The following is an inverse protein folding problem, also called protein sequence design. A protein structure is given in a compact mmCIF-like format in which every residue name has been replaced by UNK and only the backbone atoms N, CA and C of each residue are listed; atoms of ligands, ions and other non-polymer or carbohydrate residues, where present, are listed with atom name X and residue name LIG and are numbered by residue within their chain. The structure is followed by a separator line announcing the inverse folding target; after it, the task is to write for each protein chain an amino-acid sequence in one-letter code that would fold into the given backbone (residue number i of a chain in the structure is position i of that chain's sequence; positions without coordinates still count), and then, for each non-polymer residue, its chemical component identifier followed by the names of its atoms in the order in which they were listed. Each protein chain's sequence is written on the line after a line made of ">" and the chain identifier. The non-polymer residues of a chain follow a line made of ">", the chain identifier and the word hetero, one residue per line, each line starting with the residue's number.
data_IF_326257041010
#
_entry.id   IF_326257041010
#
_cell.length_a   1.000
_cell.length_b   1.000
_cell.length_c   1.000
_cell.angle_alpha   90.00
_cell.angle_beta   90.00
_cell.angle_gamma   90.00
#
_symmetry.space_group_name_H-M   'P 1'
#
loop_
_entity.id
_entity.type
_entity.pdbx_description
1 polymer ?
#
# COMPACT_ATOMS: atom_id res chain seq x y z
N UNK A 1 -23.59 -26.11 28.10
CA UNK A 1 -23.78 -27.47 27.33
C UNK A 1 -22.25 -27.70 27.70
N UNK A 2 -21.95 -29.80 27.70
CA UNK A 2 -21.23 -30.01 28.32
C UNK A 2 -19.90 -30.44 26.96
N UNK A 3 -18.77 -30.44 26.98
CA UNK A 3 -18.20 -30.87 26.03
C UNK A 3 -18.12 -31.86 25.07
N UNK A 4 -18.90 -33.10 25.68
CA UNK A 4 -19.35 -34.08 25.32
C UNK A 4 -20.72 -34.32 24.51
N UNK A 5 -21.62 -33.22 25.35
CA UNK A 5 -22.71 -32.78 24.31
C UNK A 5 -22.44 -32.22 23.07
N UNK A 6 -21.46 -31.18 23.10
CA UNK A 6 -20.63 -30.30 22.11
C UNK A 6 -20.40 -31.13 20.70
N UNK A 7 -19.37 -32.20 21.51
CA UNK A 7 -18.97 -33.02 20.41
C UNK A 7 -20.22 -34.03 19.88
N UNK A 8 -21.13 -34.62 20.20
CA UNK A 8 -22.26 -35.28 20.07
C UNK A 8 -22.62 -34.56 18.56
N UNK A 9 -22.78 -33.02 18.97
CA UNK A 9 -24.03 -32.09 18.03
C UNK A 9 -23.21 -32.02 16.51
N UNK A 10 -21.92 -31.76 17.00
CA UNK A 10 -21.02 -31.39 15.75
C UNK A 10 -20.62 -32.76 14.76
N UNK A 11 -20.77 -34.01 15.41
CA UNK A 11 -20.69 -35.53 15.17
C UNK A 11 -21.88 -35.50 14.16
N UNK A 12 -23.11 -35.10 14.65
CA UNK A 12 -24.53 -35.06 13.86
C UNK A 12 -24.59 -34.06 12.88
N UNK A 13 -23.55 -32.92 12.71
CA UNK A 13 -23.71 -31.79 11.90
C UNK A 13 -25.05 -30.73 12.02
N UNK A 14 -24.93 -30.74 13.23
CA UNK A 14 -26.01 -29.77 14.17
C UNK A 14 -25.38 -28.58 14.39
N UNK A 15 -26.15 -27.51 13.23
CA UNK A 15 -25.94 -26.39 13.92
C UNK A 15 -26.01 -25.87 15.35
N UNK A 16 -25.29 -25.25 16.36
CA UNK A 16 -25.40 -24.79 17.75
C UNK A 16 -25.59 -23.72 17.92
N UNK A 17 -27.33 -23.22 17.72
CA UNK A 17 -28.00 -21.85 18.11
C UNK A 17 -28.14 -21.19 19.48
N UNK A 18 -27.57 -20.26 19.35
CA UNK A 18 -27.85 -19.31 20.88
C UNK A 18 -27.53 -20.29 22.27
N UNK A 19 -25.78 -21.05 22.14
CA UNK A 19 -25.45 -21.34 23.19
C UNK A 19 -24.58 -21.12 23.53
N UNK A 20 -24.37 -20.45 25.32
CA UNK A 20 -23.37 -19.58 26.05
C UNK A 20 -22.35 -20.65 26.83
N UNK A 21 -21.08 -20.76 26.21
CA UNK A 21 -19.95 -21.52 26.45
C UNK A 21 -18.92 -20.28 27.17
N UNK A 22 -19.29 -19.08 27.93
CA UNK A 22 -18.68 -18.13 28.37
C UNK A 22 -17.63 -18.76 29.44
N UNK A 23 -16.31 -18.59 29.19
CA UNK A 23 -15.37 -19.58 30.15
C UNK A 23 -15.08 -20.40 29.97
N UNK A 24 -15.66 -21.22 29.30
CA UNK A 24 -15.04 -22.67 28.76
C UNK A 24 -13.82 -22.88 28.18
N UNK A 25 -12.98 -24.09 28.23
CA UNK A 25 -12.16 -23.83 27.98
C UNK A 25 -12.16 -25.00 26.90
N UNK A 26 -11.59 -25.03 25.54
CA UNK A 26 -11.54 -25.55 24.39
C UNK A 26 -10.14 -25.76 23.91
N UNK A 27 -9.15 -25.71 24.98
CA UNK A 27 -7.94 -26.42 24.82
C UNK A 27 -7.66 -27.73 24.02
N UNK A 28 -6.90 -27.59 23.03
CA UNK A 28 -6.72 -28.72 22.64
C UNK A 28 -7.49 -29.87 22.32
N UNK A 29 -8.51 -29.42 21.57
CA UNK A 29 -9.60 -30.26 21.47
C UNK A 29 -10.19 -30.18 19.41
N UNK A 30 -11.01 -30.92 19.44
CA UNK A 30 -11.05 -30.60 17.76
C UNK A 30 -12.63 -30.00 17.78
N UNK A 31 -12.87 -29.27 17.13
CA UNK A 31 -14.58 -28.48 16.63
C UNK A 31 -15.01 -28.10 15.18
N UNK A 32 -13.87 -29.05 14.54
CA UNK A 32 -13.79 -29.22 13.34
C UNK A 32 -14.92 -29.43 12.49
N UNK A 33 -15.21 -28.30 11.31
CA UNK A 33 -16.94 -28.11 10.88
C UNK A 33 -18.04 -27.41 11.81
N UNK A 34 -17.63 -27.58 12.74
CA UNK A 34 -18.81 -26.75 13.93
C UNK A 34 -19.93 -25.69 13.35
N UNK A 35 -20.54 -25.41 12.99
CA UNK A 35 -21.13 -24.06 12.97
C UNK A 35 -21.78 -23.65 14.32
N UNK A 36 -21.68 -22.82 14.46
CA UNK A 36 -22.05 -21.83 16.13
C UNK A 36 -22.85 -20.37 15.19
N UNK A 37 -24.28 -20.51 15.36
CA UNK A 37 -25.03 -19.21 15.50
C UNK A 37 -25.70 -18.61 16.50
N UNK A 38 -25.43 -17.08 16.95
CA UNK A 38 -26.04 -16.28 17.95
C UNK A 38 -25.10 -16.96 19.14
N UNK A 39 -24.11 -17.63 19.42
CA UNK A 39 -23.65 -17.97 20.64
C UNK A 39 -22.43 -17.10 21.25
N UNK A 40 -22.17 -17.36 22.61
CA UNK A 40 -21.31 -16.76 23.23
C UNK A 40 -20.12 -17.16 23.78
N UNK A 41 -19.28 -17.12 23.71
CA UNK A 41 -17.73 -17.23 23.93
C UNK A 41 -16.85 -16.43 24.91
N UNK A 42 -17.48 -15.25 25.39
CA UNK A 42 -16.08 -14.86 26.05
C UNK A 42 -16.15 -14.77 27.01
N UNK A 43 -14.55 -14.73 26.74
CA UNK A 43 -12.78 -15.33 27.83
C UNK A 43 -12.93 -16.94 27.74
N UNK A 44 -13.65 -17.20 26.28
CA UNK A 44 -13.12 -18.73 26.13
C UNK A 44 -11.63 -18.85 25.92
N UNK A 45 -11.11 -20.20 25.90
CA UNK A 45 -9.68 -20.63 25.47
C UNK A 45 -9.72 -21.59 23.82
N UNK A 46 -9.35 -20.99 23.28
CA UNK A 46 -9.09 -21.98 22.08
C UNK A 46 -7.54 -22.34 21.77
N UNK A 47 -7.32 -22.23 22.50
CA UNK A 47 -5.55 -22.48 21.89
C UNK A 47 -5.35 -23.81 21.83
N UNK A 48 -4.67 -24.12 21.12
CA UNK A 48 -3.99 -25.40 20.28
C UNK A 48 -5.80 -25.92 19.80
N UNK A 49 -6.74 -25.30 19.87
CA UNK A 49 -7.89 -25.55 19.51
C UNK A 49 -7.68 -26.09 17.71
N UNK A 50 -8.57 -27.57 17.03
CA UNK A 50 -8.75 -27.64 15.54
C UNK A 50 -9.93 -26.82 15.69
N UNK A 51 -9.88 -25.56 14.86
CA UNK A 51 -10.98 -24.48 13.91
C UNK A 51 -11.41 -24.93 12.35
N UNK A 52 -10.56 -25.68 12.08
CA UNK A 52 -11.02 -26.54 10.85
C UNK A 52 -11.88 -26.27 10.08
N UNK A 53 -12.56 -25.44 9.35
CA UNK A 53 -13.60 -25.80 8.29
C UNK A 53 -14.51 -25.38 9.53
N UNK A 54 -14.79 -24.18 11.14
CA UNK A 54 -15.40 -23.91 11.48
C UNK A 54 -16.08 -22.37 10.99
N UNK A 55 -17.34 -22.28 11.85
CA UNK A 55 -18.07 -21.18 10.90
C UNK A 55 -18.42 -20.66 12.30
N UNK A 56 -18.47 -19.39 12.54
CA UNK A 56 -19.36 -18.67 13.68
C UNK A 56 -20.06 -17.57 13.00
N UNK A 57 -20.90 -17.26 12.98
CA UNK A 57 -22.25 -16.42 12.94
C UNK A 57 -22.97 -15.56 13.66
N UNK A 58 -22.73 -14.42 13.86
CA UNK A 58 -23.16 -13.39 14.82
C UNK A 58 -23.08 -13.76 16.16
N UNK A 59 -21.68 -14.13 16.75
CA UNK A 59 -21.16 -15.07 17.95
C UNK A 59 -20.54 -14.05 18.47
N UNK A 60 -20.90 -13.52 20.16
CA UNK A 60 -19.68 -13.05 20.98
C UNK A 60 -18.39 -13.63 21.40
N UNK A 61 -17.42 -13.09 20.71
CA UNK A 61 -16.11 -13.68 21.87
C UNK A 61 -15.05 -12.21 22.17
N UNK A 62 -15.64 -12.30 22.53
CA UNK A 62 -15.10 -11.01 23.39
C UNK A 62 -13.24 -11.42 24.15
N UNK A 63 -12.31 -11.14 24.29
CA UNK A 63 -11.37 -12.23 25.20
C UNK A 63 -10.61 -13.12 24.88
N UNK A 64 -11.16 -13.59 23.66
CA UNK A 64 -10.79 -15.03 23.38
C UNK A 64 -9.46 -15.63 22.99
N UNK A 65 -8.58 -16.70 23.53
CA UNK A 65 -7.61 -16.95 23.59
C UNK A 65 -7.52 -17.77 22.20
N UNK A 66 -6.91 -17.67 20.73
CA UNK A 66 -6.84 -18.65 19.76
C UNK A 66 -5.42 -18.83 19.48
N UNK A 67 -3.81 -19.25 20.19
CA UNK A 67 -2.99 -19.42 20.33
C UNK A 67 -2.83 -20.74 20.06
N UNK A 68 -1.59 -20.66 18.53
CA UNK A 68 -1.50 -21.98 18.10
C UNK A 68 -2.52 -22.45 18.09
N UNK A 69 -3.63 -21.95 17.72
CA UNK A 69 -5.25 -23.12 16.99
C UNK A 69 -5.23 -22.86 15.74
N UNK A 70 -5.40 -24.19 14.84
CA UNK A 70 -5.60 -24.26 13.91
C UNK A 70 -7.01 -24.04 12.64
N UNK A 71 -6.59 -22.38 12.07
CA UNK A 71 -7.84 -21.95 11.86
C UNK A 71 -8.16 -21.63 10.16
N UNK A 72 -7.83 -23.14 9.72
CA UNK A 72 -7.50 -23.33 7.99
C UNK A 72 -9.36 -23.60 8.06
N UNK A 73 -9.51 -22.77 6.85
CA UNK A 73 -10.77 -22.44 5.72
C UNK A 73 -12.10 -22.03 6.68
N UNK A 74 -11.50 -21.54 8.08
CA UNK A 74 -12.20 -21.25 9.30
C UNK A 74 -13.12 -19.72 8.88
N UNK A 75 -14.59 -19.54 9.04
CA UNK A 75 -15.06 -18.29 8.83
C UNK A 75 -15.98 -17.89 10.05
N UNK A 76 -15.84 -16.09 10.39
CA UNK A 76 -16.21 -15.50 11.42
C UNK A 76 -16.98 -13.87 10.56
N UNK A 77 -18.07 -14.08 10.85
CA UNK A 77 -19.07 -13.50 10.34
C UNK A 77 -20.09 -12.73 11.10
N UNK A 78 -19.91 -11.43 10.96
CA UNK A 78 -20.22 -10.57 11.76
C UNK A 78 -20.11 -10.93 13.39
N UNK A 79 -19.36 -11.20 14.01
CA UNK A 79 -18.90 -11.84 15.13
C UNK A 79 -18.11 -10.31 15.73
N UNK A 80 -18.16 -10.27 17.23
CA UNK A 80 -17.58 -9.76 17.98
C UNK A 80 -15.72 -10.37 18.74
N UNK A 81 -14.81 -10.21 18.33
CA UNK A 81 -13.74 -10.40 18.91
C UNK A 81 -12.61 -9.75 19.62
N UNK A 82 -13.27 -8.21 20.21
CA UNK A 82 -12.68 -7.26 20.49
C UNK A 82 -11.81 -8.05 21.73
N UNK A 83 -10.63 -7.43 21.84
CA UNK A 83 -9.38 -8.01 22.48
C UNK A 83 -9.07 -9.65 23.01
N UNK A 84 -9.74 -10.18 21.46
CA UNK A 84 -9.27 -11.58 21.16
C UNK A 84 -7.31 -11.71 21.02
N UNK A 85 -7.29 -12.86 21.16
CA UNK A 85 -5.30 -12.85 20.93
C UNK A 85 -5.09 -14.02 19.89
N UNK A 86 -4.30 -13.78 19.40
CA UNK A 86 -3.76 -14.50 18.08
C UNK A 86 -2.34 -14.69 17.86
N UNK A 87 -1.95 -15.85 17.96
CA UNK A 87 -0.91 -16.51 17.19
C UNK A 87 -1.01 -17.68 16.79
N UNK A 88 -0.16 -17.99 15.71
CA UNK A 88 0.31 -19.27 14.83
C UNK A 88 -0.40 -18.66 13.68
N UNK A 89 -1.14 -19.76 12.88
CA UNK A 89 -1.15 -19.96 11.02
C UNK A 89 -2.69 -19.70 11.09
N UNK A 90 -3.38 -18.97 10.11
CA UNK A 90 -4.63 -18.64 9.67
C UNK A 90 -4.16 -19.06 8.17
N UNK A 91 -5.41 -19.87 7.52
CA UNK A 91 -4.77 -20.29 5.97
C UNK A 91 -6.50 -20.12 5.48
N UNK A 92 -6.63 -19.53 4.69
CA UNK A 92 -7.92 -19.70 3.76
C UNK A 92 -9.35 -19.11 4.93
N UNK A 93 -8.50 -18.38 6.21
CA UNK A 93 -9.66 -17.87 6.61
C UNK A 93 -10.43 -16.75 6.67
N UNK A 94 -11.88 -16.27 6.96
CA UNK A 94 -12.30 -15.38 6.14
C UNK A 94 -12.93 -15.08 7.89
N UNK A 95 -12.89 -13.32 7.91
CA UNK A 95 -13.47 -12.65 8.53
C UNK A 95 -14.53 -11.71 7.90
N UNK A 96 -15.54 -11.39 8.40
CA UNK A 96 -16.23 -10.61 7.36
C UNK A 96 -17.23 -9.78 8.48
N UNK A 97 -17.57 -8.32 8.49
CA UNK A 97 -18.08 -7.21 9.46
C UNK A 97 -18.36 -7.59 10.81
N UNK A 98 -16.93 -8.44 10.95
CA UNK A 98 -16.51 -8.51 12.35
C UNK A 98 -15.93 -7.47 13.07
N UNK A 99 -16.12 -7.04 14.52
CA UNK A 99 -15.19 -6.31 15.03
C UNK A 99 -14.09 -6.86 15.86
N UNK A 100 -12.99 -6.44 15.62
CA UNK A 100 -11.69 -7.25 16.38
C UNK A 100 -10.86 -5.80 16.92
N UNK A 101 -11.67 -4.96 17.48
CA UNK A 101 -11.23 -3.54 18.42
C UNK A 101 -10.03 -4.09 19.44
N UNK A 102 -9.12 -3.40 19.26
CA UNK A 102 -8.22 -4.02 20.74
C UNK A 102 -7.92 -5.43 20.94
N UNK A 103 -8.10 -5.67 19.68
CA UNK A 103 -7.03 -7.58 19.14
C UNK A 103 -6.01 -7.33 19.34
N UNK A 104 -5.07 -8.75 19.45
CA UNK A 104 -4.00 -8.55 19.94
C UNK A 104 -3.08 -9.84 18.42
N UNK A 105 -2.13 -9.31 17.78
CA UNK A 105 -2.25 -10.59 16.86
C UNK A 105 -0.50 -10.79 16.64
N UNK A 106 -0.16 -11.91 17.39
CA UNK A 106 1.44 -11.55 17.63
C UNK A 106 2.02 -13.44 16.24
N UNK A 107 3.40 -13.08 15.69
CA UNK A 107 3.89 -13.74 14.88
C UNK A 107 2.30 -14.85 14.21
N UNK A 108 1.71 -13.96 13.62
CA UNK A 108 0.37 -14.75 13.10
C UNK A 108 0.66 -14.48 11.62
N UNK A 109 0.47 -16.06 10.86
CA UNK A 109 0.78 -15.94 9.33
C UNK A 109 -0.32 -16.32 8.80
N UNK A 110 -1.00 -15.11 8.05
CA UNK A 110 -2.11 -14.84 7.26
C UNK A 110 -2.03 -15.52 5.83
N UNK A 111 -1.94 -16.79 5.56
CA UNK A 111 -1.97 -17.24 4.20
C UNK A 111 -3.78 -17.32 3.25
N UNK A 112 -3.80 -16.47 2.23
CA UNK A 112 -4.54 -17.23 1.38
C UNK A 112 -5.86 -15.97 1.96
N UNK A 113 -5.69 -15.31 3.30
CA UNK A 113 -7.01 -14.97 4.25
C UNK A 113 -7.75 -13.96 3.93
N UNK A 114 -8.99 -13.68 3.95
CA UNK A 114 -9.78 -12.68 3.59
C UNK A 114 -10.75 -11.78 4.56
N UNK A 115 -10.09 -10.78 4.70
CA UNK A 115 -10.63 -9.60 5.74
C UNK A 115 -11.76 -8.75 5.17
N UNK A 116 -13.06 -8.40 5.12
CA UNK A 116 -13.34 -7.31 4.94
C UNK A 116 -14.62 -7.16 5.30
N UNK A 117 -14.84 -5.63 5.77
CA UNK A 117 -15.81 -4.41 6.63
C UNK A 117 -15.11 -5.15 7.93
N UNK A 118 -13.96 -5.21 8.16
CA UNK A 118 -13.61 -5.39 9.63
C UNK A 118 -13.14 -4.22 10.59
N UNK A 119 -13.02 -4.13 11.52
CA UNK A 119 -12.92 -3.08 12.92
C UNK A 119 -11.63 -3.45 13.28
N UNK A 120 -10.54 -2.82 12.88
CA UNK A 120 -9.21 -3.23 13.80
C UNK A 120 -8.79 -2.06 14.69
N UNK A 121 -9.06 -1.00 14.96
CA UNK A 121 -8.63 -0.15 15.70
C UNK A 121 -8.68 -0.57 17.33
N UNK A 122 -7.68 0.23 17.29
CA UNK A 122 -6.58 -0.10 18.23
C UNK A 122 -6.14 -1.69 18.40
N UNK A 123 -5.81 -2.36 17.28
CA UNK A 123 -5.29 -3.40 17.46
C UNK A 123 -3.83 -3.66 17.03
N UNK A 124 -3.12 -4.32 17.82
CA UNK A 124 -1.81 -4.53 17.65
C UNK A 124 -1.14 -6.06 17.16
N UNK A 125 -0.67 -5.52 15.59
CA UNK A 125 0.00 -6.73 14.89
C UNK A 125 1.55 -6.33 14.93
N UNK A 126 2.19 -7.49 15.58
CA UNK A 126 3.65 -7.93 15.41
C UNK A 126 4.53 -8.65 15.55
N UNK A 127 5.34 -8.62 14.27
CA UNK A 127 5.95 -9.92 13.83
C UNK A 127 4.49 -10.60 12.65
N UNK A 128 3.70 -9.87 11.56
CA UNK A 128 2.73 -10.92 11.65
C UNK A 128 3.37 -10.73 9.88
N UNK A 129 2.66 -12.01 9.41
CA UNK A 129 3.37 -12.45 7.58
C UNK A 129 1.79 -12.31 7.04
N UNK A 130 1.25 -11.11 6.23
CA UNK A 130 0.44 -11.16 5.20
C UNK A 130 0.56 -12.21 4.09
N UNK A 131 -0.12 -13.23 3.40
CA UNK A 131 0.46 -13.72 2.05
C UNK A 131 -0.30 -14.00 1.27
N UNK A 132 -0.80 -13.01 0.26
CA UNK A 132 -1.98 -13.35 -0.91
C UNK A 132 -3.20 -13.12 -0.48
N UNK A 133 -3.06 -12.33 0.92
CA UNK A 133 -4.28 -11.89 1.42
C UNK A 133 -4.95 -10.81 0.85
N UNK A 134 -6.62 -10.76 1.37
CA UNK A 134 -7.49 -9.64 0.99
C UNK A 134 -7.77 -8.89 2.32
N UNK A 135 -7.92 -7.61 2.50
CA UNK A 135 -8.08 -6.05 3.53
C UNK A 135 -8.55 -5.71 2.75
N UNK A 136 -10.16 -5.47 3.13
CA UNK A 136 -10.67 -4.97 2.03
C UNK A 136 -11.99 -3.94 2.95
N UNK A 137 -12.23 -2.29 2.88
CA UNK A 137 -13.31 -1.87 3.73
C UNK A 137 -12.85 -1.67 5.67
N UNK A 138 -11.39 -2.24 5.70
CA UNK A 138 -10.70 -2.61 7.12
C UNK A 138 -10.38 -1.26 7.94
N UNK A 139 -10.83 -1.16 8.97
CA UNK A 139 -10.74 0.41 9.80
C UNK A 139 -9.40 -0.27 10.56
N UNK A 140 -8.43 0.63 10.45
CA UNK A 140 -7.36 0.50 11.35
C UNK A 140 -6.86 1.68 12.24
N UNK A 141 -7.87 2.24 12.38
CA UNK A 141 -7.77 3.71 13.66
C UNK A 141 -7.26 3.67 15.11
N UNK A 142 -5.76 3.80 14.76
CA UNK A 142 -5.26 3.91 16.07
C UNK A 142 -4.32 2.75 16.32
N UNK A 143 -4.59 1.87 15.40
CA UNK A 143 -4.01 0.49 15.27
C UNK A 143 -2.07 0.79 15.15
N UNK A 144 -1.71 -0.30 15.80
CA UNK A 144 -0.20 -0.59 15.47
C UNK A 144 0.25 -2.03 14.54
N UNK A 145 0.90 -1.33 13.81
CA UNK A 145 1.43 -2.28 12.97
C UNK A 145 2.82 -2.61 12.47
N UNK A 146 3.51 -3.00 13.72
CA UNK A 146 5.01 -3.23 13.81
C UNK A 146 5.64 -4.56 13.29
N UNK A 147 7.23 -4.48 12.42
CA UNK A 147 7.90 -5.74 12.17
C UNK A 147 6.97 -6.35 11.25
N UNK A 148 5.71 -6.07 10.52
CA UNK A 148 4.99 -6.63 9.44
C UNK A 148 5.51 -7.44 8.60
N UNK A 149 5.25 -8.26 7.42
CA UNK A 149 5.33 -8.46 5.98
C UNK A 149 3.90 -8.34 5.14
N UNK A 150 4.04 -7.85 3.82
CA UNK A 150 2.64 -7.85 3.23
C UNK A 150 3.27 -8.40 1.89
N UNK A 151 3.08 -9.45 1.25
CA UNK A 151 3.69 -9.78 0.18
C UNK A 151 1.99 -10.38 -0.44
N UNK A 152 2.17 -9.77 -2.02
CA UNK A 152 0.90 -9.73 -3.19
C UNK A 152 0.24 -9.79 -1.96
N UNK A 153 -0.48 -8.75 -1.31
CA UNK A 153 -1.37 -8.22 -0.65
C UNK A 153 -2.23 -7.14 -1.30
N UNK A 154 -3.73 -7.86 -1.25
CA UNK A 154 -4.70 -6.57 -1.75
C UNK A 154 -5.02 -5.60 -0.66
N UNK A 155 -4.93 -4.41 -0.33
CA UNK A 155 -5.30 -3.20 0.66
C UNK A 155 -5.94 -2.14 0.46
N UNK A 156 -6.94 -2.17 -0.43
CA UNK A 156 -7.97 -0.85 -0.76
C UNK A 156 -8.56 0.01 0.59
N UNK A 157 -8.42 0.80 0.07
CA UNK A 157 -8.87 1.92 0.90
C UNK A 157 -8.76 2.13 1.93
N UNK A 158 -7.23 1.49 2.32
CA UNK A 158 -6.40 1.83 3.70
C UNK A 158 -6.36 3.33 3.96
N UNK A 159 -7.03 3.53 5.29
CA UNK A 159 -6.70 4.74 6.18
C UNK A 159 -5.82 4.58 7.01
N UNK A 160 -4.22 5.03 6.85
CA UNK A 160 -3.09 4.88 8.04
C UNK A 160 -3.08 6.37 8.77
N UNK A 161 -4.05 7.32 8.61
CA UNK A 161 -3.90 8.59 9.11
C UNK A 161 -3.71 8.89 10.71
N UNK A 162 -4.33 7.53 11.42
CA UNK A 162 -4.01 7.18 13.21
C UNK A 162 -3.39 6.03 13.00
N UNK A 163 -2.60 5.13 11.98
CA UNK A 163 -1.80 3.80 12.50
C UNK A 163 -0.82 3.84 12.29
N UNK A 164 -0.01 3.49 13.12
CA UNK A 164 1.29 3.32 13.64
C UNK A 164 1.92 2.36 12.47
N UNK A 165 2.64 2.60 11.33
CA UNK A 165 3.01 1.59 10.82
C UNK A 165 4.69 1.79 10.62
N UNK A 166 5.28 0.42 11.09
CA UNK A 166 6.75 0.42 11.83
C UNK A 166 7.32 -0.80 11.24
N UNK A 167 8.51 -0.13 10.65
CA UNK A 167 9.60 -1.15 10.48
C UNK A 167 9.04 -2.41 9.77
N UNK A 168 8.11 -2.15 8.84
CA UNK A 168 7.14 -2.95 7.97
C UNK A 168 7.73 -3.32 6.45
N UNK A 169 7.46 -4.57 5.72
CA UNK A 169 7.80 -5.02 4.33
C UNK A 169 6.43 -4.79 3.79
N UNK A 170 6.49 -4.21 2.67
CA UNK A 170 5.81 -4.31 1.42
C UNK A 170 6.13 -4.69 -0.23
N UNK A 171 5.98 -5.66 0.08
CA UNK A 171 6.08 -6.32 -1.80
C UNK A 171 5.01 -6.77 -2.55
N UNK A 172 4.53 -5.89 -3.82
CA UNK A 172 3.66 -6.49 -4.24
C UNK A 172 2.08 -6.26 -3.34
N UNK A 173 2.26 -5.52 -3.07
CA UNK A 173 0.81 -4.48 -2.20
C UNK A 173 -0.16 -3.82 -2.78
N UNK A 174 -1.27 -4.36 -3.33
CA UNK A 174 -2.13 -3.06 -4.07
C UNK A 174 -2.97 -2.34 -3.02
N UNK A 175 -2.58 -0.75 -2.97
CA UNK A 175 -3.06 0.06 -1.76
C UNK A 175 -3.81 1.37 -2.72
N UNK A 176 -4.92 0.73 -3.57
CA UNK A 176 -5.54 1.86 -4.47
C UNK A 176 -6.25 2.43 -3.25
N UNK A 177 -6.66 4.16 -3.12
CA UNK A 177 -6.91 4.99 -3.13
C UNK A 177 -6.92 5.11 -1.03
N UNK A 178 -5.32 4.81 -1.51
CA UNK A 178 -4.94 4.83 0.09
C UNK A 178 -4.69 6.20 0.55
N UNK A 179 -4.45 6.50 2.07
CA UNK A 179 -4.10 7.55 2.64
C UNK A 179 -2.95 7.46 3.75
N UNK A 180 -1.98 8.46 3.23
CA UNK A 180 -0.88 8.02 4.16
C UNK A 180 -0.51 9.26 4.50
N UNK A 181 -0.39 9.72 6.26
CA UNK A 181 -0.10 10.84 6.69
C UNK A 181 1.35 10.82 7.37
N UNK A 182 2.17 11.14 7.30
CA UNK A 182 2.86 11.25 8.39
C UNK A 182 3.77 10.33 8.66
N UNK A 183 4.14 9.32 8.09
CA UNK A 183 4.53 7.72 7.56
C UNK A 183 5.58 7.33 7.66
N UNK A 184 6.69 6.59 7.99
CA UNK A 184 7.99 6.28 7.65
C UNK A 184 8.34 5.24 7.00
N UNK A 185 8.54 5.20 5.49
CA UNK A 185 8.86 4.06 5.10
C UNK A 185 10.51 4.32 4.63
N UNK A 186 11.02 4.64 5.65
CA UNK A 186 12.49 5.04 5.42
C UNK A 186 13.18 3.52 5.33
N UNK A 187 14.53 3.18 4.40
CA UNK A 187 15.04 2.01 4.22
C UNK A 187 14.05 0.75 4.55
N UNK A 188 13.29 0.62 4.15
CA UNK A 188 12.13 -0.34 3.93
C UNK A 188 12.14 -0.66 2.43
N UNK A 189 10.84 -2.02 2.89
CA UNK A 189 11.41 -2.76 1.02
C UNK A 189 9.82 -2.20 0.96
N UNK A 190 9.47 -1.45 -0.29
CA UNK A 190 8.08 -1.00 -1.12
C UNK A 190 8.58 -1.07 -2.07
N UNK A 191 8.11 -2.71 -3.06
CA UNK A 191 9.03 -2.52 -4.41
C UNK A 191 7.32 -3.20 -4.87
N UNK A 192 7.45 -3.33 -6.27
CA UNK A 192 6.19 -3.37 -6.84
C UNK A 192 4.76 -3.19 -6.09
N UNK A 193 4.92 -2.17 -5.69
CA UNK A 193 3.35 -1.48 -5.01
C UNK A 193 2.76 -0.69 -5.89
N UNK A 194 1.10 -0.91 -5.65
CA UNK A 194 0.38 -0.10 -6.65
C UNK A 194 -0.38 0.84 -5.99
N UNK A 195 -0.28 1.90 -5.78
CA UNK A 195 -0.93 2.58 -5.52
C UNK A 195 -1.70 3.97 -5.70
N UNK A 196 -2.43 3.64 -6.79
CA UNK A 196 -3.35 4.07 -7.45
C UNK A 196 -3.96 5.08 -6.66
N UNK A 197 -4.38 6.12 -6.94
CA UNK A 197 -5.10 7.18 -6.69
C UNK A 197 -5.07 7.71 -4.80
N UNK A 198 -3.68 7.08 -4.62
CA UNK A 198 -3.46 7.22 -3.20
C UNK A 198 -2.92 8.71 -2.99
N UNK A 199 -3.19 9.20 -1.55
CA UNK A 199 -2.89 10.46 -0.90
C UNK A 199 -1.63 10.13 0.39
N UNK A 200 -0.41 10.75 -0.28
CA UNK A 200 0.84 10.89 0.59
C UNK A 200 1.18 12.43 0.90
N UNK A 201 1.13 12.44 1.98
CA UNK A 201 1.30 14.01 3.17
C UNK A 201 2.85 13.54 4.32
N UNK A 202 3.72 14.18 4.01
CA UNK A 202 4.98 14.32 4.78
C UNK A 202 4.98 12.63 4.86
N UNK A 203 5.24 12.37 4.43
CA UNK A 203 5.79 10.68 4.16
C UNK A 203 7.53 10.52 4.01
N UNK A 204 8.67 9.92 4.58
CA UNK A 204 9.02 9.36 4.37
C UNK A 204 9.97 8.38 3.89
N UNK A 205 10.20 8.32 2.51
CA UNK A 205 10.93 7.26 1.62
C UNK A 205 12.36 7.35 1.40
N UNK A 206 13.44 7.76 2.89
CA UNK A 206 14.48 8.02 2.47
C UNK A 206 15.57 6.55 2.46
N UNK A 207 16.05 6.12 1.33
CA UNK A 207 16.59 5.40 0.72
C UNK A 207 15.87 3.74 0.98
N UNK A 208 14.67 4.11 0.69
CA UNK A 208 13.54 3.01 0.55
C UNK A 208 13.60 2.35 -1.10
N UNK A 209 13.73 1.48 -0.66
CA UNK A 209 13.66 0.41 -2.10
C UNK A 209 12.10 0.05 -3.16
N UNK A 210 11.98 1.01 -3.68
CA UNK A 210 10.41 1.77 -4.14
C UNK A 210 11.01 0.75 -6.06
N UNK A 211 11.62 -0.25 -6.41
CA UNK A 211 12.07 -0.79 -7.67
C UNK A 211 10.20 -1.01 -8.37
N UNK A 212 10.03 -0.68 -9.72
CA UNK A 212 8.98 -1.08 -10.24
C UNK A 212 7.23 -0.37 -9.32
N UNK A 213 7.32 0.33 -8.44
CA UNK A 213 6.19 0.61 -7.28
C UNK A 213 5.25 1.86 -8.74
N UNK A 214 4.35 1.46 -8.65
CA UNK A 214 3.32 2.39 -9.21
C UNK A 214 2.57 3.23 -8.26
N UNK A 215 2.73 4.97 -8.51
CA UNK A 215 2.03 6.21 -7.88
C UNK A 215 1.48 6.83 -8.74
N UNK A 216 0.92 6.37 -9.83
CA UNK A 216 0.11 7.03 -11.16
C UNK A 216 -0.62 7.60 -10.43
N UNK A 217 -1.11 8.91 -10.92
CA UNK A 217 -2.61 9.51 -10.18
C UNK A 217 -2.64 9.66 -8.69
N UNK A 218 -1.43 9.71 -7.94
CA UNK A 218 -1.47 10.22 -6.41
C UNK A 218 -1.20 11.13 -6.10
N UNK A 219 -1.53 11.95 -4.90
CA UNK A 219 -1.28 13.67 -4.18
C UNK A 219 -0.17 12.81 -3.74
N UNK A 220 1.22 13.54 -3.71
CA UNK A 220 2.35 13.64 -3.04
C UNK A 220 2.57 14.97 -2.92
N UNK A 221 2.61 15.60 -1.02
CA UNK A 221 2.98 16.32 -0.78
C UNK A 221 3.86 16.20 0.68
N UNK A 222 4.67 17.45 0.83
CA UNK A 222 6.22 17.31 1.58
C UNK A 222 6.36 16.20 1.96
N UNK A 223 6.30 15.29 0.66
CA UNK A 223 7.54 13.93 1.05
C UNK A 223 8.99 13.95 0.74
N UNK A 224 9.69 12.75 1.53
CA UNK A 224 10.75 12.87 0.99
C UNK A 224 11.19 11.59 0.78
N UNK A 225 12.06 11.48 -0.68
CA UNK A 225 12.07 10.20 -1.37
C UNK A 225 14.09 10.36 -1.63
N UNK A 226 14.59 10.80 -0.72
CA UNK A 226 15.82 11.32 -0.60
C UNK A 226 16.95 9.93 -0.67
N UNK A 227 17.86 9.59 -1.58
CA UNK A 227 18.66 8.27 -1.71
C UNK A 227 17.18 7.28 -2.13
N UNK A 228 16.28 7.24 -2.43
CA UNK A 228 15.21 6.05 -2.61
C UNK A 228 15.47 5.58 -4.03
N UNK A 229 15.70 4.10 -4.53
CA UNK A 229 15.75 3.22 -5.62
C UNK A 229 14.53 3.09 -6.16
N UNK A 230 13.98 4.04 -7.14
CA UNK A 230 12.79 3.80 -7.67
C UNK A 230 12.80 4.05 -9.52
N UNK A 231 13.50 2.83 -9.48
CA UNK A 231 13.99 2.31 -10.74
C UNK A 231 12.44 1.75 -11.75
N UNK A 232 12.72 2.40 -12.60
CA UNK A 232 11.12 2.10 -13.38
C UNK A 232 9.94 2.56 -12.83
N UNK A 233 10.01 3.31 -11.99
CA UNK A 233 8.55 3.52 -10.71
C UNK A 233 7.46 4.91 -11.63
N UNK A 234 6.25 4.68 -11.48
CA UNK A 234 5.22 5.17 -12.64
C UNK A 234 4.66 5.75 -11.43
N UNK A 235 4.90 7.29 -12.02
CA UNK A 235 4.21 8.59 -11.59
C UNK A 235 2.90 9.24 -12.65
N UNK A 236 2.97 8.39 -13.53
CA UNK A 236 1.62 9.20 -15.11
C UNK A 236 0.59 10.02 -13.95
N UNK A 237 -0.01 10.79 -14.68
CA UNK A 237 -0.90 11.82 -14.20
C UNK A 237 -1.05 12.48 -12.29
N UNK A 238 0.70 12.19 -11.65
CA UNK A 238 0.28 12.50 -10.70
C UNK A 238 0.52 14.03 -10.16
N UNK A 239 -0.02 13.77 -8.55
CA UNK A 239 0.75 15.61 -8.71
C UNK A 239 1.80 15.38 -7.52
N UNK A 240 2.90 15.86 -7.33
CA UNK A 240 4.31 16.41 -6.56
C UNK A 240 4.66 17.31 -5.99
N UNK A 241 3.96 17.82 -5.33
CA UNK A 241 4.61 19.35 -4.24
C UNK A 241 5.12 18.94 -3.07
N UNK A 242 6.51 20.10 -3.21
CA UNK A 242 7.23 20.39 -2.30
C UNK A 242 7.79 19.28 -1.96
N UNK A 243 7.75 17.99 -2.38
CA UNK A 243 8.77 16.92 -2.58
C UNK A 243 10.23 16.77 -2.78
N UNK A 244 11.15 16.04 -1.81
CA UNK A 244 12.44 15.98 -2.05
C UNK A 244 12.55 14.71 -2.55
N UNK A 245 13.70 14.72 -3.91
CA UNK A 245 14.02 13.63 -4.63
C UNK A 245 15.46 13.41 -4.80
N UNK A 246 16.39 14.06 -4.06
CA UNK A 246 17.81 14.04 -3.83
C UNK A 246 18.29 13.11 -3.71
N UNK A 247 19.59 12.79 -4.49
CA UNK A 247 20.52 11.28 -4.63
C UNK A 247 19.20 9.87 -4.86
N UNK A 248 18.09 10.24 -5.50
CA UNK A 248 17.15 9.71 -5.92
C UNK A 248 17.67 8.82 -7.09
N UNK A 249 17.37 7.78 -7.19
CA UNK A 249 17.22 6.69 -8.65
C UNK A 249 15.97 6.26 -9.48
N UNK A 250 15.72 7.03 -10.37
CA UNK A 250 14.22 7.31 -11.43
C UNK A 250 15.07 6.95 -12.68
N UNK A 251 16.17 5.69 -13.03
CA UNK A 251 16.32 5.58 -13.99
C UNK A 251 14.76 4.55 -15.10
N UNK A 252 14.86 5.06 -16.51
CA UNK A 252 13.38 4.57 -16.98
C UNK A 252 12.06 5.05 -16.13
N UNK A 253 11.99 5.81 -14.90
CA UNK A 253 10.80 6.37 -14.25
C UNK A 253 9.98 6.94 -15.31
N UNK A 254 8.32 7.03 -15.17
CA UNK A 254 7.43 7.44 -16.29
C UNK A 254 6.39 8.50 -15.32
N UNK A 255 6.53 9.81 -15.52
CA UNK A 255 6.59 10.77 -15.49
C UNK A 255 4.92 11.21 -15.98
N UNK A 256 4.37 10.85 -17.03
CA UNK A 256 3.67 11.31 -17.89
C UNK A 256 2.60 11.86 -17.20
N UNK A 257 2.36 13.22 -18.12
CA UNK A 257 0.99 14.15 -17.70
C UNK A 257 1.46 14.19 -16.03
N UNK A 258 2.54 14.19 -15.16
CA UNK A 258 2.62 14.48 -13.69
C UNK A 258 2.52 15.53 -13.77
N UNK A 259 2.10 16.43 -12.17
CA UNK A 259 1.89 17.76 -12.00
C UNK A 259 3.38 18.21 -11.29
N UNK A 260 4.38 18.69 -11.43
CA UNK A 260 5.72 19.04 -10.26
C UNK A 260 5.42 20.24 -9.83
N UNK A 261 5.61 20.79 -8.89
CA UNK A 261 5.50 21.88 -8.05
C UNK A 261 6.57 21.95 -7.09
N UNK A 262 7.46 23.27 -6.81
CA UNK A 262 8.41 23.52 -5.82
C UNK A 262 8.98 22.23 -5.07
N UNK A 263 9.30 21.47 -6.24
CA UNK A 263 10.32 20.07 -5.62
C UNK A 263 10.94 20.19 -6.30
N UNK A 264 12.19 19.28 -5.11
CA UNK A 264 14.04 19.11 -5.42
C UNK A 264 14.58 17.73 -5.51
N UNK A 265 14.81 17.82 -6.78
CA UNK A 265 15.68 16.69 -7.51
C UNK A 265 17.01 17.11 -7.75
N UNK A 266 17.94 17.32 -6.38
CA UNK A 266 19.39 17.35 -6.97
C UNK A 266 19.90 15.71 -6.79
N UNK A 267 20.59 15.92 -7.58
CA UNK A 267 21.66 14.62 -8.48
C UNK A 267 20.57 13.43 -8.77
N UNK A 268 19.81 13.71 -8.97
CA UNK A 268 18.95 12.67 -9.02
C UNK A 268 19.18 11.75 -10.54
N UNK A 269 19.41 10.86 -10.59
CA UNK A 269 19.51 9.52 -11.94
C UNK A 269 17.58 9.81 -12.40
N UNK A 270 17.59 10.70 -13.83
CA UNK A 270 16.24 10.43 -14.48
C UNK A 270 16.32 9.92 -15.92
N UNK A 271 17.72 9.53 -16.14
CA UNK A 271 18.13 8.53 -17.07
C UNK A 271 17.34 7.86 -17.55
N UNK A 272 16.78 8.16 -18.96
CA UNK A 272 16.05 6.82 -19.96
C UNK A 272 14.48 7.61 -19.48
N UNK A 273 14.08 8.39 -18.71
CA UNK A 273 12.88 8.65 -18.13
C UNK A 273 11.99 9.51 -19.23
N UNK A 274 11.10 9.01 -19.14
CA UNK A 274 9.58 9.28 -19.83
C UNK A 274 8.55 10.30 -19.40
N UNK A 275 8.88 11.61 -19.70
CA UNK A 275 8.56 12.92 -18.75
C UNK A 275 7.69 13.76 -19.71
N UNK A 276 7.15 13.11 -20.72
CA UNK A 276 6.08 13.57 -21.95
C UNK A 276 5.04 14.22 -20.68
N UNK A 277 4.53 15.53 -21.63
CA UNK A 277 3.69 16.05 -21.12
C UNK A 277 3.36 16.71 -19.17
N UNK A 278 4.78 16.49 -18.80
CA UNK A 278 5.31 17.07 -17.44
C UNK A 278 4.66 18.82 -17.43
N UNK A 279 3.73 19.05 -16.85
CA UNK A 279 4.28 20.18 -16.03
C UNK A 279 4.71 20.54 -14.82
N UNK A 280 6.21 21.47 -15.06
CA UNK A 280 6.89 21.60 -13.72
C UNK A 280 6.54 23.01 -13.73
N UNK A 281 6.53 23.75 -12.17
CA UNK A 281 6.50 24.78 -11.73
C UNK A 281 7.61 24.80 -10.66
N UNK A 282 8.37 25.91 -10.50
CA UNK A 282 9.46 26.16 -9.72
C UNK A 282 10.04 24.81 -8.86
N UNK A 283 10.55 24.10 -9.82
CA UNK A 283 11.23 22.99 -9.85
C UNK A 283 12.44 22.87 -9.91
N UNK A 284 13.45 22.48 -8.63
CA UNK A 284 15.02 22.43 -8.95
C UNK A 284 15.69 21.07 -9.31
N UNK A 285 15.90 21.12 -10.16
CA UNK A 285 16.73 20.00 -11.13
C UNK A 285 18.64 20.73 -11.01
N UNK A 286 19.09 20.08 -10.06
CA UNK A 286 20.50 20.32 -9.79
C UNK A 286 21.45 19.31 -10.21
N UNK A 287 22.28 18.97 -10.81
CA UNK A 287 23.32 18.02 -10.92
C UNK A 287 22.75 16.89 -11.10
N UNK A 288 21.73 16.87 -11.78
CA UNK A 288 21.00 15.65 -12.43
C UNK A 288 21.09 14.95 -13.62
N UNK A 289 21.03 13.26 -13.40
CA UNK A 289 21.29 13.05 -15.26
C UNK A 289 19.63 13.06 -15.81
N UNK A 290 19.51 14.03 -16.75
CA UNK A 290 18.42 13.74 -17.91
C UNK A 290 19.37 13.05 -19.38
N UNK A 291 19.73 12.03 -19.26
CA UNK A 291 20.33 11.58 -20.32
C UNK A 291 19.43 10.56 -21.20
N UNK A 292 18.85 10.86 -22.26
CA UNK A 292 18.34 9.86 -23.03
C UNK A 292 16.42 10.29 -22.58
N UNK A 293 16.34 11.30 -21.57
CA UNK A 293 14.62 11.97 -21.24
C UNK A 293 13.81 12.21 -22.32
N UNK A 294 12.68 11.73 -21.61
CA UNK A 294 11.61 12.03 -22.92
C UNK A 294 11.09 13.44 -22.62
N UNK A 295 10.83 14.91 -22.37
CA UNK A 295 10.40 16.32 -22.52
C UNK A 295 9.75 16.42 -23.01
N UNK A 296 9.18 15.72 -23.81
CA UNK A 296 8.32 16.04 -25.33
C UNK A 296 6.87 16.96 -24.73
N UNK A 297 6.48 17.46 -24.97
CA UNK A 297 5.25 18.65 -24.88
C UNK A 297 5.15 19.25 -23.54
N UNK A 298 6.20 19.07 -22.17
CA UNK A 298 6.80 19.48 -21.00
C UNK A 298 5.92 20.88 -20.97
N UNK A 299 5.60 21.58 -20.20
CA UNK A 299 5.58 22.87 -19.60
C UNK A 299 6.43 23.18 -18.38
N UNK A 300 7.45 23.79 -18.00
CA UNK A 300 8.04 24.47 -17.25
C UNK A 300 8.18 25.91 -17.12
N UNK A 301 8.07 26.14 -15.72
CA UNK A 301 7.95 27.27 -15.76
C UNK A 301 8.82 27.54 -14.25
N UNK A 302 10.00 28.62 -14.07
CA UNK A 302 10.33 29.23 -13.09
C UNK A 302 11.19 28.46 -12.72
N UNK A 303 11.50 26.91 -14.22
CA UNK A 303 12.69 25.78 -13.20
C UNK A 303 13.84 25.83 -13.20
N UNK A 304 14.75 25.50 -12.12
CA UNK A 304 16.12 25.22 -12.55
C UNK A 304 16.75 24.28 -13.10
N UNK A 305 17.29 24.19 -13.81
CA UNK A 305 18.05 22.76 -14.47
C UNK A 305 19.47 23.05 -14.49
N UNK A 306 20.24 23.23 -13.15
CA UNK A 306 21.81 23.89 -12.91
C UNK A 306 22.17 22.89 -13.19
N UNK A 307 23.70 23.17 -14.16
CA UNK A 307 24.77 21.65 -14.39
C UNK A 307 24.18 19.88 -14.59
N UNK A 308 22.99 20.40 -15.42
CA UNK A 308 22.06 19.04 -15.60
C UNK A 308 22.90 18.64 -16.86
N UNK A 309 22.79 17.03 -16.83
CA UNK A 309 23.33 16.32 -17.88
C UNK A 309 22.19 15.97 -18.85
N UNK A 310 21.40 16.80 -20.09
CA UNK A 310 19.95 16.51 -20.72
C UNK A 310 20.92 16.12 -22.23
N UNK A 311 21.89 15.22 -22.22
CA UNK A 311 22.54 14.31 -23.36
C UNK A 311 21.61 13.75 -23.86
N UNK A 312 21.36 13.86 -25.25
CA UNK A 312 20.38 13.12 -25.74
C UNK A 312 18.99 13.07 -25.41
N UNK A 313 18.47 13.92 -24.65
CA UNK A 313 16.58 14.47 -24.50
C UNK A 313 16.33 14.51 -24.71
N UNK A 314 15.35 14.51 -25.42
CA UNK A 314 13.97 14.87 -26.26
C UNK A 314 13.36 15.86 -25.70
N UNK A 315 12.95 17.02 -26.23
CA UNK A 315 12.13 18.05 -25.97
C UNK A 315 11.88 18.71 -26.82
N UNK A 316 10.97 17.90 -27.72
CA UNK A 316 9.96 18.07 -28.70
C UNK A 316 8.24 19.00 -28.58
N UNK A 317 8.40 20.20 -28.92
CA UNK A 317 6.98 20.76 -28.08
C UNK A 317 7.15 21.44 -26.85
N UNK A 318 8.23 21.46 -26.51
CA UNK A 318 8.64 21.59 -24.81
C UNK A 318 8.38 23.42 -25.26
N UNK A 319 7.23 23.45 -24.18
CA UNK A 319 7.39 25.20 -23.75
C UNK A 319 8.32 25.27 -22.63
N UNK A 320 8.94 26.32 -22.07
CA UNK A 320 9.62 26.82 -20.77
C UNK A 320 9.56 28.55 -20.85
N UNK A 321 9.51 28.84 -19.42
CA UNK A 321 9.40 30.11 -19.19
C UNK A 321 10.44 30.37 -18.20
N UNK A 322 10.86 31.41 -18.01
CA UNK A 322 12.05 31.60 -17.03
C UNK A 322 12.65 30.67 -16.34
N UNK A 323 13.29 29.70 -17.09
CA UNK A 323 14.05 29.03 -16.63
C UNK A 323 15.57 28.77 -17.15
N UNK A 324 16.18 28.14 -16.03
CA UNK A 324 17.80 28.38 -15.70
C UNK A 324 18.49 27.38 -15.80
N UNK A 325 19.05 27.40 -17.04
CA UNK A 325 19.87 25.98 -17.50
C UNK A 325 21.70 26.25 -17.44
N UNK A 326 22.16 27.19 -16.67
CA UNK A 326 23.32 27.41 -16.50
C UNK A 326 24.28 25.93 -16.20
N UNK A 327 25.43 25.53 -17.01
CA UNK A 327 26.25 24.47 -16.63
C UNK A 327 25.30 23.41 -17.30
N UNK A 328 24.32 22.98 -18.06
CA UNK A 328 23.82 21.90 -18.38
C UNK A 328 24.43 21.54 -19.87
N UNK A 329 24.81 20.20 -19.89
CA UNK A 329 25.08 19.49 -20.94
C UNK A 329 24.28 19.01 -21.76
N UNK A 330 23.60 19.93 -22.82
CA UNK A 330 22.71 20.03 -23.67
C UNK A 330 23.35 19.16 -25.07
N UNK A 331 24.08 18.46 -25.38
CA UNK A 331 24.79 17.47 -26.42
C UNK A 331 23.99 16.50 -26.70
N UNK A 332 23.96 16.95 -28.20
CA UNK A 332 23.18 15.82 -28.72
C UNK A 332 20.93 15.74 -28.36
N UNK A 333 21.22 16.65 -28.13
CA UNK A 333 19.59 16.99 -27.59
C UNK A 333 18.44 17.13 -28.46
N UNK A 334 17.55 16.49 -29.18
CA UNK A 334 16.71 16.26 -29.93
C UNK A 334 15.78 17.27 -29.96
N UNK A 335 15.54 18.20 -30.39
CA UNK A 335 14.90 19.11 -30.42
C UNK A 335 13.18 19.11 -31.81
N UNK A 336 12.34 19.96 -31.57
CA UNK A 336 10.98 20.02 -32.43
C UNK A 336 11.91 20.20 -33.89
N UNK A 337 11.43 19.16 -34.62
CA UNK A 337 11.40 19.02 -36.18
C UNK A 337 10.46 19.65 -37.02
N UNK A 338 10.42 20.71 -37.98
CA UNK A 338 9.66 20.99 -38.59
C UNK A 338 8.55 20.44 -39.15
N UNK A 339 8.50 19.51 -40.04
CA UNK A 339 7.96 18.12 -39.88
C UNK A 339 6.80 17.65 -39.18
N UNK A 340 7.43 17.35 -38.14
CA UNK A 340 6.45 17.33 -36.67
C UNK A 340 6.00 18.17 -36.24
N UNK A 341 5.77 19.66 -36.01
CA UNK A 341 5.68 21.03 -36.09
C UNK A 341 4.64 20.95 -36.99
N UNK A 342 4.59 21.02 -37.73
CA UNK A 342 3.48 21.34 -39.17
C UNK A 342 2.45 19.94 -38.62
N UNK A 343 2.61 19.02 -37.93
CA UNK A 343 1.99 17.82 -37.72
C UNK A 343 1.10 18.06 -36.76
N UNK A 344 1.72 18.70 -35.88
CA UNK A 344 1.29 18.94 -34.34
C UNK A 344 0.22 19.94 -34.24
N UNK A 345 0.68 21.56 -35.27
CA UNK A 345 0.17 22.10 -35.59
C UNK A 345 -1.80 22.00 -36.38
N UNK A 346 -1.56 20.85 -37.32
CA UNK A 346 -2.71 20.43 -37.73
C UNK A 346 -3.66 19.49 -36.50
N UNK A 347 -2.92 18.88 -35.78
CA UNK A 347 -3.87 17.95 -34.61
C UNK A 347 -4.22 19.02 -34.36
N UNK A 348 -3.83 20.18 -33.11
CA UNK A 348 -3.83 21.33 -32.64
C UNK A 348 -5.80 21.77 -33.07
N UNK A 349 -5.36 22.38 -34.17
CA UNK A 349 -6.00 22.81 -34.79
C UNK A 349 -7.43 21.91 -35.29
N UNK A 350 -7.35 20.67 -34.65
CA UNK A 350 -8.54 19.54 -34.99
C UNK A 350 -9.78 19.36 -33.78
N UNK A 351 -8.73 20.02 -32.58
CA UNK A 351 -8.83 19.78 -31.08
C UNK A 351 -8.45 18.88 -30.31
N UNK A 352 -7.00 17.84 -31.21
CA UNK A 352 -6.40 16.90 -30.41
C UNK A 352 -5.27 17.80 -29.40
N UNK A 353 -5.41 16.95 -28.00
CA UNK A 353 -4.17 17.39 -26.96
C UNK A 353 -2.89 16.61 -28.02
N UNK A 354 -1.79 17.32 -27.19
CA UNK A 354 -0.57 16.46 -28.04
C UNK A 354 -0.27 16.45 -26.49
#
# INVERSE_FOLDING_TARGET
>A
MTIDELKKSIAQGMPLMKVDFTGMDFSNISLEGAIFLNCKFSDCNFTQTNLERVVFTQCDLPNTHFVNSIMQQTSIIECDLSKAVFEGKMEATTLCNSTLVQSRWKKVDLDKSTMTECDFSESVFDECFFQTSILMGCSTDKATIDQCTFYNVTWTKADFTHTAITQCELNQVLLIEGVFIKQDFSGTLFTRCTCNDSVFDKCLFIATNMIETNLSKCQLSFCNFDGAQFHRGLLIESTVSECSFNDTILEGANFQDAILQKSHFKKTILKDAWMKGVSAKEVVFLESDFSGANLSYSTLDHSVFKKVNAQRAIVHGMQESECDWSGANKRDMVTTEPDQQAVDEKLQARGIAL
#
